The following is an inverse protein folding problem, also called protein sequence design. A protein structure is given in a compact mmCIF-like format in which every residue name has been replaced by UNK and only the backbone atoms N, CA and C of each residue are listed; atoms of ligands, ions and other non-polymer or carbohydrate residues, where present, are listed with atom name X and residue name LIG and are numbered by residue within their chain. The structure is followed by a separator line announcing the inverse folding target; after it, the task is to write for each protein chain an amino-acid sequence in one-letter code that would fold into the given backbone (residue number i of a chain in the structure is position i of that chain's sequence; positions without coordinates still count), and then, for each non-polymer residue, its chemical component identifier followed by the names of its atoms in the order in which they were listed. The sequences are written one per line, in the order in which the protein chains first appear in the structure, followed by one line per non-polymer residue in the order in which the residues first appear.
data_IF_340566473668
#
_entry.id   IF_340566473668
#
_cell.length_a   1.000
_cell.length_b   1.000
_cell.length_c   1.000
_cell.angle_alpha   90.00
_cell.angle_beta   90.00
_cell.angle_gamma   90.00
#
_symmetry.space_group_name_H-M   'P 1'
#
loop_
_entity.id
_entity.type
_entity.pdbx_description
1 polymer ?
#
# COMPACT_ATOMS: atom_id res chain seq x y z
N UNK A 1 -34.09 -0.30 20.17
CA UNK A 1 -32.60 -0.04 19.76
C UNK A 1 -32.17 1.11 19.61
N UNK A 2 -31.32 1.36 20.09
CA UNK A 2 -30.73 2.89 20.54
C UNK A 2 -29.12 3.30 19.49
N UNK A 3 -30.20 4.39 18.76
CA UNK A 3 -29.22 4.99 17.86
C UNK A 3 -27.50 6.00 17.98
N UNK A 4 -27.41 5.73 19.60
CA UNK A 4 -26.52 6.20 20.39
C UNK A 4 -25.02 5.37 20.11
N UNK A 5 -25.25 4.49 19.58
CA UNK A 5 -24.19 3.50 19.25
C UNK A 5 -23.36 3.71 17.85
N UNK A 6 -23.99 3.94 17.19
CA UNK A 6 -23.58 4.82 15.60
C UNK A 6 -22.34 5.68 15.88
N UNK A 7 -22.22 6.76 16.87
CA UNK A 7 -21.05 7.87 16.49
C UNK A 7 -19.61 7.64 17.21
N UNK A 8 -19.32 6.40 18.03
CA UNK A 8 -18.40 6.29 18.78
C UNK A 8 -16.87 6.14 18.07
N UNK A 9 -16.95 6.51 16.76
CA UNK A 9 -15.88 6.16 16.04
C UNK A 9 -15.70 7.87 15.18
N UNK A 10 -14.81 8.20 15.61
CA UNK A 10 -14.90 9.86 14.96
C UNK A 10 -14.32 9.72 13.81
N UNK A 11 -15.30 10.08 12.53
CA UNK A 11 -15.20 10.59 11.31
C UNK A 11 -13.86 11.44 10.60
N UNK A 12 -12.80 11.53 11.36
CA UNK A 12 -11.27 11.58 10.51
C UNK A 12 -10.53 10.30 10.37
N UNK A 13 -11.21 9.56 9.18
CA UNK A 13 -10.37 8.91 8.20
C UNK A 13 -9.01 9.40 8.12
N UNK A 14 -8.10 9.00 9.16
CA UNK A 14 -6.58 9.21 9.17
C UNK A 14 -6.60 9.23 7.42
N UNK A 15 -5.86 9.95 7.01
CA UNK A 15 -5.63 10.30 5.74
C UNK A 15 -4.62 9.23 5.14
N UNK A 16 -5.45 8.34 3.87
CA UNK A 16 -4.73 7.10 4.09
C UNK A 16 -3.19 7.47 3.46
N UNK A 17 -2.04 7.17 4.47
CA UNK A 17 -0.72 7.62 4.29
C UNK A 17 -0.50 6.65 2.74
N UNK A 18 -0.72 5.62 2.72
CA UNK A 18 -0.67 4.87 1.41
C UNK A 18 -1.16 4.49 0.25
N UNK A 19 -0.31 5.49 -1.37
CA UNK A 19 -1.29 5.28 -2.33
C UNK A 19 -0.47 4.16 -3.05
N UNK A 20 -1.49 3.24 -3.75
CA UNK A 20 -1.38 1.97 -4.87
C UNK A 20 -1.11 2.45 -5.96
N UNK A 21 -0.32 2.82 -6.83
CA UNK A 21 0.02 3.48 -8.23
C UNK A 21 0.05 2.38 -8.88
N UNK A 22 0.35 1.19 -9.00
CA UNK A 22 -0.08 -0.14 -9.78
C UNK A 22 -0.94 -1.46 -9.15
N UNK A 23 -1.61 -1.71 -9.69
CA UNK A 23 -2.18 -3.47 -9.58
C UNK A 23 -2.03 -3.71 -10.78
N UNK A 24 -1.03 -4.90 -10.90
CA UNK A 24 -1.07 -5.79 -12.13
C UNK A 24 -1.20 -7.25 -11.72
N UNK A 25 -2.71 -7.98 -11.78
CA UNK A 25 -2.81 -9.10 -11.94
C UNK A 25 -2.09 -10.21 -13.08
N UNK A 26 -1.01 -11.16 -12.38
CA UNK A 26 -0.24 -11.94 -13.49
C UNK A 26 -1.52 -13.03 -13.39
N UNK A 27 -0.79 -13.59 -14.46
CA UNK A 27 -1.34 -14.44 -15.33
C UNK A 27 -1.48 -16.16 -13.74
N UNK A 28 -0.71 -16.25 -13.46
CA UNK A 28 -0.25 -16.50 -11.74
C UNK A 28 -1.24 -16.50 -10.87
N UNK A 29 -2.05 -15.65 -10.63
CA UNK A 29 -3.37 -15.43 -9.57
C UNK A 29 -2.31 -14.48 -8.64
N UNK A 30 -1.05 -13.96 -8.75
CA UNK A 30 -0.80 -12.84 -7.95
C UNK A 30 -0.61 -11.61 -8.18
N UNK A 31 -1.18 -10.89 -7.43
CA UNK A 31 -1.50 -9.25 -8.03
C UNK A 31 0.08 -8.58 -7.69
N UNK A 32 0.48 -7.68 -8.19
CA UNK A 32 1.62 -6.93 -8.00
C UNK A 32 1.12 -5.35 -7.63
N UNK A 33 1.52 -4.94 -6.80
CA UNK A 33 1.49 -3.67 -6.37
C UNK A 33 2.18 -2.77 -6.55
N UNK A 34 2.46 -2.09 -6.74
CA UNK A 34 3.27 -0.57 -6.41
C UNK A 34 2.67 0.74 -4.99
N UNK A 35 3.33 0.70 -3.65
CA UNK A 35 2.65 1.55 -3.31
C UNK A 35 3.50 2.37 -2.66
N UNK A 36 2.85 3.79 -2.75
CA UNK A 36 3.99 5.33 -2.29
C UNK A 36 3.60 5.55 -0.76
N UNK A 37 4.40 5.54 0.03
CA UNK A 37 4.38 6.50 1.53
C UNK A 37 4.35 7.46 0.82
N UNK A 38 3.23 8.42 1.13
CA UNK A 38 2.86 10.19 0.91
C UNK A 38 3.44 10.92 1.61
N UNK A 39 4.63 10.09 2.85
CA UNK A 39 4.95 10.97 3.91
C UNK A 39 6.60 11.16 3.75
N UNK A 40 6.81 9.53 3.01
CA UNK A 40 8.54 9.74 3.01
C UNK A 40 8.50 9.79 1.42
N UNK A 41 7.61 9.64 0.37
CA UNK A 41 7.84 9.21 -0.82
C UNK A 41 8.52 7.73 -1.42
N UNK A 42 9.31 6.86 -0.61
CA UNK A 42 9.20 5.61 -0.38
C UNK A 42 8.19 5.09 -1.63
N UNK A 43 8.81 4.06 -1.87
CA UNK A 43 8.44 2.71 -3.23
C UNK A 43 8.37 1.80 -2.74
N UNK A 44 7.21 1.05 -2.23
CA UNK A 44 7.15 -0.69 -2.01
C UNK A 44 6.64 -1.08 -3.10
N UNK A 45 7.20 -2.62 -3.34
CA UNK A 45 6.83 -3.87 -4.32
C UNK A 45 6.17 -4.38 -3.19
N UNK A 46 4.74 -4.80 -3.56
CA UNK A 46 4.35 -5.76 -2.95
C UNK A 46 4.10 -6.99 -3.53
N UNK A 47 3.81 -8.21 -3.28
CA UNK A 47 3.41 -9.33 -4.14
C UNK A 47 2.66 -10.27 -3.06
N UNK A 48 1.23 -10.15 -3.42
CA UNK A 48 0.16 -11.34 -2.84
C UNK A 48 -0.25 -11.79 -4.07
N UNK A 49 -0.56 -13.25 -3.41
CA UNK A 49 -1.41 -14.34 -4.08
C UNK A 49 -3.06 -14.15 -3.75
N UNK A 50 -3.81 -14.31 -5.02
CA UNK A 50 -5.45 -13.99 -4.72
C UNK A 50 -5.61 -15.63 -3.77
N UNK A 51 -6.24 -15.17 -2.89
CA UNK A 51 -6.96 -16.16 -1.47
C UNK A 51 -6.21 -15.93 -0.16
N UNK A 52 -5.46 -15.70 -0.21
CA UNK A 52 -4.46 -15.99 1.55
C UNK A 52 -3.89 -14.42 1.89
N UNK A 53 -4.78 -14.03 2.63
CA UNK A 53 -4.22 -12.94 3.36
C UNK A 53 -2.92 -12.78 4.37
N UNK A 54 -2.03 -13.67 3.86
CA UNK A 54 -1.25 -14.27 5.00
C UNK A 54 0.53 -14.07 4.25
N UNK A 55 0.39 -14.26 3.36
CA UNK A 55 1.76 -14.83 2.67
C UNK A 55 2.14 -13.73 2.09
N UNK A 56 2.38 -11.88 2.52
CA UNK A 56 2.22 -10.50 1.67
C UNK A 56 3.66 -10.19 1.84
N UNK A 57 4.43 -10.59 0.42
CA UNK A 57 5.96 -9.72 1.04
C UNK A 57 5.94 -8.64 0.59
N UNK A 58 6.30 -7.43 1.18
CA UNK A 58 6.73 -6.22 0.70
C UNK A 58 8.15 -5.81 0.89
N UNK A 59 8.71 -5.38 -0.17
CA UNK A 59 10.25 -5.14 -0.88
C UNK A 59 10.18 -3.49 -0.55
N UNK A 60 11.00 -2.98 -0.09
CA UNK A 60 11.46 -1.17 -0.39
C UNK A 60 12.48 -1.51 -1.90
N UNK A 61 11.77 -0.57 -2.70
CA UNK A 61 12.40 -0.10 -4.28
C UNK A 61 13.96 0.84 -3.93
N UNK A 62 14.67 0.44 -4.61
CA UNK A 62 15.83 1.66 -3.97
C UNK A 62 16.62 1.44 -5.66
N UNK A 63 17.49 2.70 -5.72
CA UNK A 63 18.26 2.69 -6.61
C UNK A 63 19.69 2.10 -6.20
N UNK A 64 20.69 1.93 -7.07
CA UNK A 64 21.97 0.93 -7.24
C UNK A 64 22.71 1.51 -6.23
N UNK A 65 22.43 2.22 -5.45
CA UNK A 65 23.67 2.74 -4.25
C UNK A 65 22.90 2.50 -2.98
N UNK A 66 21.31 1.58 -2.74
CA UNK A 66 20.79 1.24 -1.47
C UNK A 66 19.84 2.58 -1.58
N UNK A 67 19.81 3.63 -2.22
CA UNK A 67 18.77 5.06 -1.97
C UNK A 67 17.56 4.22 -2.24
N UNK A 68 16.74 4.67 -1.38
CA UNK A 68 15.05 4.44 -1.60
C UNK A 68 14.70 5.18 -2.52
N UNK A 69 13.53 4.71 -3.41
CA UNK A 69 12.97 5.13 -5.37
C UNK A 69 12.16 6.12 -4.70
N UNK A 70 11.81 7.33 -4.85
CA UNK A 70 11.10 8.45 -4.15
C UNK A 70 10.18 8.69 -5.70
N UNK A 71 9.31 8.82 -5.14
CA UNK A 71 7.82 8.90 -6.04
C UNK A 71 7.69 10.94 -6.19
N UNK A 72 8.13 11.07 -7.64
CA UNK A 72 8.14 12.56 -7.71
C UNK A 72 9.08 13.43 -7.89
N UNK A 73 10.22 12.28 -7.74
CA UNK A 73 11.80 13.21 -8.15
C UNK A 73 11.82 13.94 -10.11
N UNK A 74 11.27 14.22 -10.19
CA UNK A 74 11.56 15.29 -11.66
C UNK A 74 12.28 16.57 -11.40
#
# INVERSE_FOLDING_TARGET
MDERVFNMFGKDKAENRFRIISNELMETKQNVDIIVDKETKVQYLVISQGGSMGDVGGTVLVDKDGTPLLAGKD
#
